data_IF_799261088318
#
_entry.id   IF_799261088318
#
_cell.length_a   1.000
_cell.length_b   1.000
_cell.length_c   1.000
_cell.angle_alpha   90.00
_cell.angle_beta   90.00
_cell.angle_gamma   90.00
#
_symmetry.space_group_name_H-M   'P 1'
#
loop_
_entity.id
_entity.type
_entity.pdbx_description
1 polymer ?
#
# COMPACT_ATOMS: atom_id res chain seq x y z
N UNK A 1 -25.14 38.24 -22.38
CA UNK A 1 -25.16 37.01 -21.75
C UNK A 1 -24.17 37.05 -20.89
N UNK A 2 -24.64 36.74 -19.53
CA UNK A 2 -23.23 37.29 -18.19
C UNK A 2 -22.97 35.45 -18.44
N UNK A 3 -22.10 34.95 -18.72
CA UNK A 3 -21.37 33.12 -18.23
C UNK A 3 -21.34 33.39 -16.74
N UNK A 4 -22.63 32.31 -16.47
CA UNK A 4 -22.40 31.56 -15.43
C UNK A 4 -21.50 31.14 -14.97
N UNK A 5 -20.22 31.52 -14.67
CA UNK A 5 -18.87 30.99 -14.24
C UNK A 5 -19.03 30.22 -12.92
N UNK A 6 -20.03 30.06 -12.10
CA UNK A 6 -20.72 29.83 -10.65
C UNK A 6 -20.86 28.60 -10.85
N UNK A 7 -22.17 28.50 -11.77
CA UNK A 7 -22.80 27.27 -12.45
C UNK A 7 -21.63 26.25 -13.03
N UNK A 8 -21.45 26.82 -13.80
CA UNK A 8 -20.13 25.81 -14.82
C UNK A 8 -19.06 25.45 -14.15
N UNK A 9 -18.48 26.15 -13.02
CA UNK A 9 -17.75 25.37 -11.90
C UNK A 9 -18.48 24.70 -10.77
N UNK A 10 -19.56 24.33 -10.43
CA UNK A 10 -20.18 23.46 -9.85
C UNK A 10 -20.74 22.43 -10.49
N UNK A 11 -21.43 22.39 -11.86
CA UNK A 11 -21.62 21.43 -12.51
C UNK A 11 -19.96 20.63 -12.79
N UNK A 12 -18.71 21.26 -13.08
CA UNK A 12 -17.87 21.07 -12.64
C UNK A 12 -17.35 20.02 -11.77
N UNK A 13 -17.52 20.44 -10.53
CA UNK A 13 -16.98 19.98 -9.57
C UNK A 13 -17.95 18.79 -8.86
N UNK A 14 -18.55 18.92 -9.33
CA UNK A 14 -20.11 17.80 -9.00
C UNK A 14 -20.18 16.85 -10.13
N UNK A 15 -19.47 16.93 -11.34
CA UNK A 15 -19.47 15.92 -12.33
C UNK A 15 -18.78 14.86 -11.52
N UNK A 16 -19.32 13.37 -12.13
CA UNK A 16 -19.26 12.14 -11.32
C UNK A 16 -17.63 11.57 -11.85
N UNK A 17 -16.60 12.35 -13.03
CA UNK A 17 -15.74 12.34 -12.89
C UNK A 17 -14.45 13.05 -12.58
N UNK A 18 -14.98 14.02 -12.16
CA UNK A 18 -14.42 14.76 -11.11
C UNK A 18 -13.05 14.60 -10.19
N UNK A 19 -13.83 13.77 -9.10
CA UNK A 19 -13.07 12.78 -8.54
C UNK A 19 -11.54 12.38 -9.47
N UNK A 20 -12.09 11.06 -10.31
CA UNK A 20 -11.40 10.23 -10.83
C UNK A 20 -9.97 11.63 -11.93
N UNK A 21 -10.62 12.42 -12.64
CA UNK A 21 -9.85 13.15 -12.98
C UNK A 21 -8.57 14.15 -12.18
N UNK A 22 -9.18 15.01 -10.92
CA UNK A 22 -8.28 15.16 -9.96
C UNK A 22 -7.34 13.77 -9.22
N UNK A 23 -7.54 12.88 -8.77
CA UNK A 23 -6.87 11.99 -8.60
C UNK A 23 -5.93 11.51 -9.58
N UNK A 24 -6.33 10.84 -10.66
CA UNK A 24 -5.22 10.66 -12.37
C UNK A 24 -4.14 11.70 -12.03
N UNK A 25 -5.11 13.10 -12.12
CA UNK A 25 -4.08 14.06 -12.71
C UNK A 25 -3.01 14.44 -11.46
N UNK A 26 -3.62 14.61 -10.38
CA UNK A 26 -1.93 14.80 -9.24
C UNK A 26 -1.34 13.79 -9.23
N UNK A 27 -1.94 12.32 -9.01
CA UNK A 27 -0.72 11.08 -9.40
C UNK A 27 -0.02 11.21 -10.56
N UNK A 28 -0.08 11.77 -11.61
CA UNK A 28 0.41 12.22 -13.10
C UNK A 28 1.18 13.28 -13.03
N UNK A 29 0.78 14.37 -12.29
CA UNK A 29 1.93 15.47 -12.33
C UNK A 29 2.68 14.91 -11.23
N UNK A 30 2.31 14.66 -9.99
CA UNK A 30 3.74 14.36 -9.04
C UNK A 30 4.73 13.63 -9.60
N UNK A 31 4.01 12.29 -10.50
CA UNK A 31 4.93 11.30 -10.58
C UNK A 31 6.16 12.23 -11.54
N UNK A 32 5.67 12.42 -12.67
CA UNK A 32 6.59 13.57 -13.58
C UNK A 32 7.57 14.41 -12.86
N UNK A 33 6.90 14.99 -11.74
CA UNK A 33 7.84 15.66 -10.94
C UNK A 33 9.18 14.54 -9.94
N UNK A 34 8.56 13.54 -9.43
CA UNK A 34 9.30 12.44 -8.89
C UNK A 34 10.37 11.74 -9.93
N UNK A 35 9.75 11.85 -11.20
CA UNK A 35 11.14 11.02 -12.21
C UNK A 35 11.73 12.06 -12.75
N UNK A 36 11.48 13.36 -12.67
CA UNK A 36 12.46 14.78 -13.05
C UNK A 36 13.39 14.63 -11.75
N UNK A 37 13.19 14.87 -10.39
CA UNK A 37 14.00 15.07 -9.39
C UNK A 37 14.65 13.98 -8.55
N UNK A 38 13.84 12.67 -8.82
CA UNK A 38 14.02 11.52 -7.67
C UNK A 38 14.00 11.83 -6.30
N UNK A 39 13.63 12.70 -6.40
CA UNK A 39 14.13 13.33 -4.50
C UNK A 39 12.90 12.22 -3.78
N UNK A 40 13.47 11.87 -2.73
CA UNK A 40 13.06 10.54 -1.69
C UNK A 40 11.37 11.31 -1.40
N UNK A 41 11.55 12.60 -0.76
CA UNK A 41 10.00 13.05 -0.04
C UNK A 41 9.08 13.20 -1.04
N UNK A 42 9.60 12.91 -2.56
CA UNK A 42 8.37 13.40 -3.58
C UNK A 42 8.08 11.96 -3.68
N UNK A 43 7.53 11.56 -2.93
CA UNK A 43 7.04 9.64 -3.17
C UNK A 43 5.63 10.52 -3.63
N UNK A 44 5.63 9.29 -5.09
CA UNK A 44 4.07 9.89 -5.99
C UNK A 44 2.84 9.97 -4.67
N UNK A 45 2.72 8.90 -4.27
CA UNK A 45 1.04 8.60 -3.95
C UNK A 45 0.82 9.48 -2.68
N UNK A 46 2.01 9.68 -1.68
CA UNK A 46 1.85 10.60 -0.93
C UNK A 46 1.73 11.96 -0.89
N UNK A 47 2.43 12.49 -1.88
CA UNK A 47 2.42 13.89 -2.52
C UNK A 47 0.99 14.37 -3.25
N UNK A 48 0.70 12.90 -3.93
CA UNK A 48 -1.13 13.01 -4.44
C UNK A 48 -1.64 12.88 -4.08
N UNK A 49 -1.62 12.31 -2.61
CA UNK A 49 -2.90 12.12 -1.68
C UNK A 49 -3.16 13.60 -1.03
N UNK A 50 -2.07 14.34 -0.10
CA UNK A 50 -2.00 15.34 -0.02
C UNK A 50 -2.21 16.48 -0.80
N UNK A 51 -2.07 16.47 -1.97
CA UNK A 51 -2.88 17.17 -3.33
C UNK A 51 -4.69 16.96 -3.47
N UNK A 52 -4.97 15.75 -3.84
CA UNK A 52 -6.00 15.46 -3.83
C UNK A 52 -6.93 16.15 -2.32
N UNK A 53 -6.62 15.73 -1.25
CA UNK A 53 -6.91 16.21 0.12
C UNK A 53 -6.88 17.99 -0.04
N UNK A 54 -6.08 18.86 -0.59
CA UNK A 54 -6.17 20.35 -0.81
C UNK A 54 -7.20 20.50 -1.99
N UNK A 55 -7.20 19.82 -2.80
CA UNK A 55 -8.69 19.91 -4.00
C UNK A 55 -10.16 20.08 -3.47
N UNK A 56 -9.67 18.75 -2.71
CA UNK A 56 -11.66 18.74 -1.91
C UNK A 56 -11.64 19.69 -0.82
N UNK A 57 -10.83 20.03 -0.13
CA UNK A 57 -10.76 21.25 0.90
C UNK A 57 -11.24 22.68 0.76
N UNK A 58 -10.33 22.81 -0.70
CA UNK A 58 -11.07 23.82 -1.53
C UNK A 58 -12.15 24.09 -2.36
N UNK A 59 -12.47 22.57 -2.92
CA UNK A 59 -13.66 22.73 -3.61
C UNK A 59 -14.84 22.43 -2.27
N UNK A 60 -14.81 22.29 -1.22
CA UNK A 60 -15.81 21.65 -0.38
C UNK A 60 -16.55 20.62 -0.26
N UNK A 61 -15.77 19.80 -1.16
CA UNK A 61 -16.19 18.29 -1.75
C UNK A 61 -16.10 17.65 0.24
N UNK A 62 -17.13 17.08 0.15
CA UNK A 62 -17.28 15.70 0.92
C UNK A 62 -16.72 14.46 0.75
N UNK A 63 -16.02 13.85 1.80
CA UNK A 63 -15.27 12.48 1.38
C UNK A 63 -16.49 11.25 0.55
N UNK A 64 -17.12 11.34 1.11
CA UNK A 64 -18.24 10.31 0.30
C UNK A 64 -18.84 10.80 -0.56
N UNK A 65 -19.08 12.20 -1.09
CA UNK A 65 -18.95 12.69 -2.97
C UNK A 65 -17.81 12.12 -3.41
N UNK A 66 -16.43 12.71 -2.44
CA UNK A 66 -14.91 12.22 -3.58
C UNK A 66 -15.08 10.41 -4.11
N UNK A 67 -15.25 9.61 -2.85
CA UNK A 67 -15.91 8.21 -2.75
C UNK A 67 -16.75 7.74 -3.74
N UNK A 68 -17.78 8.24 -3.97
CA UNK A 68 -18.51 8.04 -5.03
C UNK A 68 -18.58 8.33 -6.40
N UNK A 69 -17.61 9.45 -6.21
CA UNK A 69 -17.73 9.77 -8.16
C UNK A 69 -15.77 8.92 -8.43
N UNK A 70 -15.29 8.41 -7.20
CA UNK A 70 -14.05 7.25 -7.75
C UNK A 70 -14.24 5.85 -7.11
N UNK A 71 -15.63 5.45 -7.41
CA UNK A 71 -16.46 4.14 -7.36
C UNK A 71 -15.52 3.14 -8.07
N UNK A 72 -15.29 4.16 -9.37
CA UNK A 72 -14.45 2.59 -10.54
C UNK A 72 -13.17 2.53 -10.26
N UNK A 73 -12.56 3.38 -9.86
CA UNK A 73 -11.03 3.38 -9.40
C UNK A 73 -11.28 1.81 -7.93
N UNK A 74 -12.05 2.02 -7.18
CA UNK A 74 -12.28 1.19 -6.36
C UNK A 74 -12.65 -0.23 -6.66
N UNK A 75 -13.83 -0.42 -7.97
CA UNK A 75 -13.57 -1.71 -8.63
C UNK A 75 -12.86 -2.06 -9.23
N UNK A 76 -11.47 -1.54 -9.84
CA UNK A 76 -10.53 -2.05 -10.98
C UNK A 76 -9.37 -2.33 -9.57
N UNK A 77 -9.07 -1.86 -7.84
CA UNK A 77 -8.37 -2.80 -7.25
C UNK A 77 -9.10 -4.10 -7.07
N UNK A 78 -9.93 -5.10 -7.50
CA UNK A 78 -10.03 -6.30 -7.63
C UNK A 78 -9.25 -7.18 -8.72
N UNK A 79 -9.66 -6.51 -9.96
CA UNK A 79 -8.40 -7.20 -10.93
C UNK A 79 -6.97 -6.76 -10.72
N UNK A 80 -6.68 -5.69 -9.83
CA UNK A 80 -5.36 -5.55 -9.93
C UNK A 80 -4.97 -6.37 -8.28
N UNK A 81 -5.97 -6.92 -7.42
CA UNK A 81 -4.97 -7.74 -6.70
C UNK A 81 -5.25 -9.01 -7.03
N UNK A 82 -5.91 -9.28 -8.19
CA UNK A 82 -5.65 -10.96 -8.59
C UNK A 82 -4.78 -10.68 -9.71
N UNK A 83 -4.16 -9.80 -10.80
CA UNK A 83 -3.02 -9.40 -11.05
C UNK A 83 -1.82 -9.46 -10.17
N UNK A 84 -1.87 -9.60 -8.97
CA UNK A 84 -0.83 -10.15 -7.98
C UNK A 84 -0.14 -11.79 -7.99
N UNK A 85 -1.08 -12.49 -8.99
CA UNK A 85 -0.91 -13.95 -8.95
C UNK A 85 -0.04 -13.92 -10.54
N UNK A 86 0.08 -12.53 -11.00
CA UNK A 86 1.49 -12.75 -12.41
C UNK A 86 2.88 -12.30 -11.85
N UNK A 87 3.20 -11.40 -10.81
CA UNK A 87 4.73 -11.91 -10.52
C UNK A 87 4.88 -13.35 -9.29
N UNK A 88 3.66 -13.97 -9.07
CA UNK A 88 4.19 -15.42 -8.21
C UNK A 88 4.06 -16.27 -9.56
N UNK A 89 3.06 -16.36 -10.25
CA UNK A 89 3.42 -17.53 -11.73
C UNK A 89 5.09 -16.82 -12.16
N UNK A 90 4.99 -15.92 -12.82
CA UNK A 90 6.34 -15.83 -13.46
C UNK A 90 7.79 -16.30 -12.50
N UNK A 91 7.71 -16.03 -11.43
CA UNK A 91 8.68 -16.26 -10.69
C UNK A 91 8.78 -17.71 -9.65
N UNK A 92 7.95 -18.76 -10.30
CA UNK A 92 7.55 -20.18 -9.86
C UNK A 92 8.58 -20.88 -9.53
N UNK A 93 9.47 -20.79 -10.85
CA UNK A 93 11.17 -21.69 -10.82
C UNK A 93 11.70 -21.08 -9.55
N UNK A 94 11.96 -19.90 -9.67
CA UNK A 94 12.63 -19.52 -8.60
C UNK A 94 12.44 -19.57 -7.15
N UNK A 95 10.63 -19.82 -7.20
CA UNK A 95 10.40 -20.17 -5.50
C UNK A 95 10.71 -21.12 -5.08
N UNK A 96 10.51 -22.01 -6.32
CA UNK A 96 10.34 -23.76 -6.46
C UNK A 96 12.46 -23.85 -5.77
N UNK A 97 13.15 -23.48 -6.35
CA UNK A 97 14.78 -23.56 -6.05
C UNK A 97 15.07 -23.03 -4.83
N UNK A 98 14.54 -21.53 -4.32
CA UNK A 98 14.77 -21.13 -3.18
C UNK A 98 13.86 -21.36 -1.92
N UNK A 99 13.02 -22.22 -2.32
CA UNK A 99 11.64 -22.65 -1.29
C UNK A 99 11.47 -22.44 0.11
N UNK A 100 12.52 -22.89 0.43
CA UNK A 100 13.12 -22.52 2.20
C UNK A 100 13.08 -21.57 2.58
N UNK A 101 14.68 -20.98 2.05
CA UNK A 101 14.96 -19.42 2.24
C UNK A 101 13.56 -18.60 2.21
N UNK A 102 12.80 -18.56 1.31
CA UNK A 102 11.32 -17.74 1.11
C UNK A 102 10.79 -18.41 2.12
N UNK A 103 10.30 -19.03 2.20
CA UNK A 103 9.03 -19.33 3.42
C UNK A 103 9.62 -19.35 4.75
N UNK A 104 11.07 -19.52 5.33
CA UNK A 104 11.29 -19.38 6.69
C UNK A 104 11.45 -17.54 6.76
N UNK A 105 11.42 -17.08 5.86
CA UNK A 105 11.81 -15.43 5.95
C UNK A 105 10.42 -14.78 5.67
N UNK A 106 9.23 -15.50 5.01
CA UNK A 106 7.87 -15.13 5.20
C UNK A 106 7.19 -15.33 5.97
N UNK A 107 7.42 -16.47 6.74
CA UNK A 107 6.84 -17.09 8.18
C UNK A 107 7.33 -15.76 9.42
N UNK A 108 8.89 -16.21 9.47
CA UNK A 108 9.28 -15.28 10.57
C UNK A 108 8.96 -13.57 10.47
N UNK A 109 10.03 -13.20 9.12
CA UNK A 109 9.08 -11.92 8.95
C UNK A 109 8.14 -11.02 9.09
N UNK A 110 6.90 -12.13 8.70
CA UNK A 110 5.73 -11.49 8.66
C UNK A 110 4.98 -11.76 9.95
N UNK A 111 5.13 -12.73 11.12
CA UNK A 111 5.27 -12.86 12.16
C UNK A 111 5.55 -11.59 12.74
N UNK A 112 6.58 -11.50 12.65
CA UNK A 112 7.48 -10.17 13.36
C UNK A 112 6.86 -9.16 13.12
N UNK A 113 6.67 -8.68 11.69
CA UNK A 113 5.70 -7.36 11.11
C UNK A 113 4.73 -7.20 11.30
N UNK A 114 3.45 -8.10 11.61
CA UNK A 114 2.33 -8.33 12.34
C UNK A 114 2.29 -8.27 13.89
N UNK A 115 3.05 -8.86 14.82
CA UNK A 115 3.02 -9.18 15.67
C UNK A 115 3.64 -7.93 16.57
N UNK A 116 4.84 -7.49 16.16
CA UNK A 116 5.41 -6.43 16.55
C UNK A 116 4.52 -5.13 16.57
N UNK A 117 3.90 -4.61 15.04
CA UNK A 117 3.13 -3.59 14.88
C UNK A 117 2.11 -3.91 15.99
N UNK A 118 0.97 -5.23 16.29
CA UNK A 118 -0.11 -4.86 17.32
C UNK A 118 0.55 -4.84 18.55
N UNK A 119 1.83 -5.43 19.19
CA UNK A 119 2.30 -5.23 20.35
C UNK A 119 2.76 -4.14 20.52
N UNK A 120 3.25 -3.35 19.56
CA UNK A 120 3.47 -2.01 19.85
C UNK A 120 1.90 -1.04 20.19
N UNK A 121 0.99 -1.26 18.95
CA UNK A 121 0.04 -0.58 19.64
C UNK A 121 -0.56 -0.95 20.62
N UNK A 122 -0.34 -2.10 21.57
CA UNK A 122 -1.52 -2.53 22.23
C UNK A 122 -0.68 -1.83 24.20
N UNK A 123 0.63 -1.88 23.28
CA UNK A 123 1.31 -1.12 24.78
C UNK A 123 1.33 0.12 24.51
N UNK A 124 1.29 1.30 23.82
CA UNK A 124 0.91 2.01 23.75
C UNK A 124 -0.61 2.78 23.96
N UNK A 125 -1.34 1.61 24.69
CA UNK A 125 -2.88 1.63 24.82
C UNK A 125 -3.73 1.73 24.02
N UNK A 126 -2.89 1.62 22.65
CA UNK A 126 -4.50 1.34 21.72
C UNK A 126 -5.35 0.60 21.68
N UNK A 127 -6.56 1.13 20.77
CA UNK A 127 -8.01 0.43 21.34
C UNK A 127 -7.34 -0.58 20.42
N UNK A 128 -9.06 -2.10 20.96
CA UNK A 128 -9.22 -3.47 20.13
C UNK A 128 -8.95 -3.12 18.74
N UNK A 129 -10.36 -2.38 18.23
CA UNK A 129 -10.51 -2.15 16.85
C UNK A 129 -9.33 -1.03 16.20
N UNK A 130 -8.52 -0.47 16.73
CA UNK A 130 -7.30 0.31 15.95
C UNK A 130 -6.29 -1.41 15.98
N UNK A 131 -5.70 -1.99 17.33
CA UNK A 131 -5.33 -3.07 16.93
C UNK A 131 -5.44 -3.79 15.25
N UNK A 132 -7.13 -4.27 15.78
CA UNK A 132 -7.32 -5.08 13.97
C UNK A 132 -7.14 -4.48 13.26
N UNK A 133 -7.81 -2.73 12.90
CA UNK A 133 -7.17 -2.51 11.92
C UNK A 133 -5.52 -2.00 11.60
N UNK A 134 -4.88 -2.41 12.68
CA UNK A 134 -3.30 -2.05 12.43
C UNK A 134 -2.54 -3.48 11.79
N UNK A 135 -3.18 -4.71 12.28
CA UNK A 135 -2.85 -5.76 12.41
C UNK A 135 -1.96 -6.39 10.75
N UNK A 136 -2.91 -5.91 9.92
CA UNK A 136 -2.51 -6.16 8.43
C UNK A 136 -2.05 -5.10 7.18
N UNK A 137 -1.51 -4.28 8.46
CA UNK A 137 -0.54 -2.99 7.66
C UNK A 137 0.71 -3.57 6.68
N UNK A 138 0.73 -4.15 6.76
CA UNK A 138 1.87 -4.63 6.14
C UNK A 138 1.84 -5.71 4.84
N UNK A 139 0.09 -5.52 4.60
CA UNK A 139 -0.19 -6.21 2.46
C UNK A 139 -0.74 -5.10 1.81
N UNK A 140 -0.82 -4.98 0.86
CA UNK A 140 -1.27 -4.00 0.16
C UNK A 140 -2.96 -3.54 0.66
N UNK A 141 -3.00 -2.30 0.42
CA UNK A 141 -4.60 -1.74 0.78
C UNK A 141 -5.29 -2.40 0.37
N UNK A 142 -5.89 -2.66 -0.73
CA UNK A 142 -7.11 -3.87 -1.12
C UNK A 142 -7.23 -4.74 -0.21
N UNK A 143 -6.18 -5.92 0.27
CA UNK A 143 -5.86 -6.88 1.18
C UNK A 143 -6.53 -6.28 2.28
N UNK A 144 -5.52 -4.84 2.95
CA UNK A 144 -5.70 -5.18 4.08
C UNK A 144 -7.49 -4.53 4.93
N UNK A 145 -7.33 -3.86 3.55
CA UNK A 145 -8.96 -3.31 3.99
C UNK A 145 -10.00 -4.54 4.26
N UNK A 146 -9.82 -5.23 2.94
CA UNK A 146 -10.79 -6.46 3.22
C UNK A 146 -10.25 -6.89 4.90
N UNK A 147 -9.30 -7.34 5.17
CA UNK A 147 -8.64 -8.28 6.17
C UNK A 147 -8.92 -7.52 7.70
N UNK A 148 -8.80 -6.37 7.69
CA UNK A 148 -9.49 -5.53 8.39
C UNK A 148 -10.99 -5.74 8.39
N UNK A 149 -11.64 -5.60 7.83
CA UNK A 149 -12.91 -5.49 7.94
C UNK A 149 -13.66 -6.73 8.89
N UNK A 150 -13.18 -7.58 8.02
CA UNK A 150 -13.39 -8.93 8.52
C UNK A 150 -12.95 -9.41 10.04
N UNK A 151 -11.89 -8.73 10.26
CA UNK A 151 -11.45 -8.82 11.96
C UNK A 151 -12.41 -8.01 12.69
N UNK A 152 -12.82 -6.76 12.47
CA UNK A 152 -13.66 -6.00 13.12
C UNK A 152 -12.48 -4.59 13.59
N UNK A 153 -12.08 -4.23 12.30
CA UNK A 153 -11.01 -2.88 11.98
C UNK A 153 -11.67 -2.40 10.86
N UNK A 154 -11.27 -1.20 11.01
CA UNK A 154 -11.73 0.03 9.97
C UNK A 154 -10.74 0.12 8.59
N UNK A 155 -11.15 -0.20 7.28
CA UNK A 155 -10.95 -0.55 6.10
C UNK A 155 -10.12 0.88 5.86
N UNK A 156 -10.98 2.45 6.06
CA UNK A 156 -10.23 3.46 5.56
C UNK A 156 -9.00 3.47 6.67
N UNK A 157 -9.14 3.45 7.98
CA UNK A 157 -7.75 3.51 8.31
C UNK A 157 -6.56 2.43 8.36
N UNK A 158 -7.11 0.95 8.05
CA UNK A 158 -6.46 0.25 7.48
C UNK A 158 -5.29 0.74 6.26
N UNK A 159 -5.92 1.42 4.95
CA UNK A 159 -5.78 2.26 3.70
C UNK A 159 -4.31 2.82 4.68
N UNK A 160 -4.66 3.27 5.44
CA UNK A 160 -3.74 4.93 5.84
C UNK A 160 -2.54 3.83 6.95
N UNK A 161 -2.86 3.49 7.71
CA UNK A 161 -1.52 2.33 7.86
C UNK A 161 -0.38 1.57 7.19
N UNK A 162 -1.43 1.08 5.91
CA UNK A 162 -0.48 0.48 4.92
C UNK A 162 0.22 1.67 4.03
N UNK A 163 -0.54 2.80 3.98
CA UNK A 163 0.31 3.93 3.29
C UNK A 163 1.27 4.40 4.15
N UNK A 164 1.32 4.55 5.23
CA UNK A 164 2.63 4.89 6.20
C UNK A 164 3.59 4.16 6.07
N UNK A 165 3.21 2.73 6.33
CA UNK A 165 4.54 1.80 6.41
C UNK A 165 5.04 1.23 5.35
N UNK A 166 4.39 1.70 4.21
CA UNK A 166 4.82 1.74 2.98
C UNK A 166 5.75 2.94 2.27
N UNK A 167 5.37 3.92 3.07
CA UNK A 167 6.08 5.30 2.70
C UNK A 167 7.42 5.49 3.47
N UNK A 168 7.54 5.04 4.82
CA UNK A 168 8.60 4.50 5.48
C UNK A 168 9.56 3.24 4.92
N UNK A 169 8.87 2.37 5.00
CA UNK A 169 9.64 1.66 4.08
C UNK A 169 10.09 1.94 3.23
N UNK A 170 9.61 2.42 2.05
CA UNK A 170 10.50 2.82 0.80
C UNK A 170 11.39 3.71 0.88
N UNK A 171 11.05 5.05 2.06
CA UNK A 171 12.49 6.05 2.00
C UNK A 171 13.55 5.20 3.08
N UNK A 172 13.64 4.47 3.96
CA UNK A 172 14.44 4.35 5.39
C UNK A 172 14.84 2.99 5.20
N UNK A 173 14.11 1.77 4.30
CA UNK A 173 14.13 1.04 4.07
C UNK A 173 16.23 0.31 3.11
N UNK A 174 16.31 1.43 2.16
CA UNK A 174 17.58 1.03 1.51
C UNK A 174 18.64 0.91 1.81
N UNK A 175 18.28 2.54 3.06
CA UNK A 175 19.78 2.84 3.73
C UNK A 175 19.56 2.25 4.87
N UNK A 176 18.89 1.48 5.69
CA UNK A 176 19.10 0.31 6.91
C UNK A 176 19.13 -0.34 6.22
N UNK A 177 18.90 -1.20 5.04
CA UNK A 177 19.63 -2.33 4.57
C UNK A 177 21.50 -2.02 4.24
N UNK A 178 21.37 -1.13 3.59
CA UNK A 178 23.23 -0.82 3.54
C UNK A 178 23.68 -0.64 5.00
N UNK A 179 23.10 -0.29 5.85
CA UNK A 179 23.74 -0.10 6.94
C UNK A 179 24.24 -1.29 8.27
N UNK A 180 22.88 -2.24 7.56
CA UNK A 180 23.41 -3.60 8.25
C UNK A 180 24.02 -4.80 7.36
N UNK A 181 24.87 -4.03 5.87
CA UNK A 181 25.46 -5.18 5.19
C UNK A 181 24.65 -5.93 4.90
N UNK A 182 23.31 -5.71 3.91
CA UNK A 182 22.85 -6.60 3.33
C UNK A 182 22.43 -6.32 2.09
N UNK A 183 23.80 -6.69 1.70
CA UNK A 183 24.10 -7.31 -0.16
C UNK A 183 23.27 -7.93 -1.25
N UNK A 184 22.95 -9.00 -0.96
CA UNK A 184 21.73 -9.91 -1.46
C UNK A 184 20.70 -9.32 -2.15
N UNK A 185 20.54 -9.22 -3.77
CA UNK A 185 19.33 -8.47 -4.44
C UNK A 185 18.21 -9.32 -3.87
N UNK A 186 17.76 -10.88 -3.47
CA UNK A 186 16.89 -11.74 -3.09
C UNK A 186 16.25 -11.18 -1.38
N UNK A 187 17.52 -11.18 -0.74
CA UNK A 187 17.16 -10.73 1.07
C UNK A 187 16.49 -9.19 1.31
N UNK A 188 17.15 -7.96 0.02
CA UNK A 188 16.74 -6.79 -0.22
C UNK A 188 15.50 -6.51 -0.68
N UNK A 189 15.02 -7.28 -1.65
CA UNK A 189 13.90 -7.67 -2.21
C UNK A 189 12.78 -8.22 -1.67
N UNK A 190 13.14 -9.27 -0.53
CA UNK A 190 12.11 -9.76 0.08
C UNK A 190 11.91 -9.07 1.17
N UNK A 191 12.92 -8.50 1.97
CA UNK A 191 12.82 -7.21 3.03
C UNK A 191 11.48 -5.94 2.26
N UNK A 192 12.06 -5.34 1.73
CA UNK A 192 11.14 -4.33 0.63
C UNK A 192 9.68 -4.81 0.19
N UNK A 193 9.39 -5.58 -0.06
CA UNK A 193 8.56 -6.33 -0.27
C UNK A 193 7.35 -6.64 0.76
N UNK A 194 7.74 -7.39 1.44
CA UNK A 194 7.15 -7.59 2.74
C UNK A 194 7.01 -6.37 3.92
N UNK A 195 7.76 -5.65 3.90
CA UNK A 195 7.56 -4.45 5.31
C UNK A 195 7.02 -3.91 4.66
N UNK A 196 7.65 -2.85 2.87
CA UNK A 196 6.91 -1.86 2.37
C UNK A 196 5.82 -2.05 1.25
N UNK A 197 5.41 -3.55 0.63
CA UNK A 197 4.72 -3.81 -0.48
C UNK A 197 5.06 -3.32 -1.25
N UNK A 198 3.76 -2.87 -2.22
CA UNK A 198 4.41 -1.96 -3.66
C UNK A 198 4.53 -0.89 -3.54
N UNK A 199 5.05 -0.07 -2.54
CA UNK A 199 6.40 1.25 -2.69
C UNK A 199 7.80 1.04 -2.68
N UNK A 200 7.80 -0.07 -1.55
CA UNK A 200 8.89 -0.94 -1.56
C UNK A 200 9.46 -1.28 -2.48
N UNK A 201 8.16 -1.87 -3.38
CA UNK A 201 8.80 -3.12 -4.93
C UNK A 201 9.56 -2.11 -5.83
N UNK A 202 8.76 -1.00 -5.91
CA UNK A 202 9.14 0.18 -6.83
C UNK A 202 10.21 0.60 -6.61
N UNK A 203 10.69 0.95 -5.19
CA UNK A 203 12.03 1.25 -5.09
C UNK A 203 13.19 -0.12 -5.25
N UNK A 204 13.00 -1.19 -4.94
CA UNK A 204 13.54 -2.31 -5.14
C UNK A 204 13.60 -2.79 -6.55
N UNK A 205 13.02 -2.35 -7.39
CA UNK A 205 13.61 -2.37 -9.25
C UNK A 205 14.14 -1.09 -9.31
N UNK A 206 14.24 -0.22 -8.82
CA UNK A 206 15.27 0.62 -8.99
C UNK A 206 16.68 0.74 -8.72
N UNK A 207 16.47 -0.35 -7.59
CA UNK A 207 18.11 -0.92 -7.23
C UNK A 207 18.89 -2.08 -8.24
N UNK A 208 17.77 -2.86 -8.31
CA UNK A 208 17.86 -3.60 -9.92
C UNK A 208 16.85 -4.74 -10.13
N UNK A 209 16.78 -5.18 -11.11
CA UNK A 209 15.53 -6.00 -11.80
C UNK A 209 15.51 -7.58 -10.96
N UNK A 210 16.69 -8.01 -10.45
CA UNK A 210 16.36 -9.39 -9.21
C UNK A 210 15.88 -9.06 -7.97
N UNK A 211 16.32 -7.66 -7.85
CA UNK A 211 15.90 -6.72 -6.18
C UNK A 211 14.16 -6.64 -6.40
N UNK A 212 14.02 -5.89 -7.41
CA UNK A 212 12.30 -6.17 -7.99
C UNK A 212 11.83 -7.58 -7.86
N UNK A 213 12.27 -8.12 -8.71
CA UNK A 213 11.55 -9.45 -9.02
C UNK A 213 11.06 -10.23 -7.33
N UNK A 214 12.03 -10.05 -6.54
CA UNK A 214 11.84 -11.00 -5.44
C UNK A 214 10.80 -9.87 -4.43
N UNK A 215 10.88 -8.48 -4.68
CA UNK A 215 9.95 -7.66 -4.14
C UNK A 215 8.40 -7.89 -4.68
N UNK A 216 8.53 -7.79 -5.55
CA UNK A 216 7.15 -8.73 -6.01
C UNK A 216 6.92 -9.77 -5.67
N UNK A 217 7.54 -11.02 -5.43
CA UNK A 217 6.96 -11.85 -5.31
C UNK A 217 7.24 -12.21 -3.66
N UNK A 218 7.70 -11.25 -2.72
CA UNK A 218 7.38 -11.14 -1.44
C UNK A 218 5.82 -10.39 -0.89
N UNK A 219 5.88 -9.19 -1.69
CA UNK A 219 4.84 -8.68 -1.48
C UNK A 219 3.22 -9.93 -1.84
N UNK A 220 3.52 -10.39 -2.79
CA UNK A 220 2.57 -11.18 -3.19
C UNK A 220 1.97 -12.76 -2.13
N UNK A 221 3.67 -12.98 -2.32
CA UNK A 221 3.60 -13.97 -0.53
C UNK A 221 2.80 -13.59 0.68
N UNK A 222 3.07 -12.51 0.86
CA UNK A 222 2.59 -11.52 2.33
C UNK A 222 1.05 -11.09 2.04
N UNK A 223 0.74 -10.54 0.81
CA UNK A 223 -0.38 -10.50 0.84
C UNK A 223 -1.24 -12.17 0.90
N UNK A 224 -0.92 -12.60 0.50
CA UNK A 224 -1.86 -14.15 0.64
C UNK A 224 -2.01 -14.91 1.92
N UNK A 225 -0.43 -14.61 2.40
CA UNK A 225 -0.37 -15.65 3.98
C UNK A 225 -1.23 -14.44 5.10
N UNK A 226 -1.07 -13.17 4.91
CA UNK A 226 -1.61 -12.34 6.02
C UNK A 226 -3.03 -12.78 5.71
N UNK A 227 -3.68 -12.58 4.47
CA UNK A 227 -5.25 -12.63 3.97
C UNK A 227 -5.78 -14.18 4.58
N UNK A 228 -5.10 -15.43 4.36
CA UNK A 228 -5.59 -16.51 4.81
C UNK A 228 -5.14 -16.35 6.06
N UNK A 229 -3.78 -16.23 6.90
CA UNK A 229 -3.69 -16.44 7.96
C UNK A 229 -3.74 -15.80 9.61
N UNK A 230 -4.24 -14.21 8.62
CA UNK A 230 -4.09 -13.30 10.50
C UNK A 230 -6.13 -13.21 10.35
N UNK A 231 -6.85 -13.49 9.57
CA UNK A 231 -8.74 -13.81 10.02
C UNK A 231 -8.37 -15.22 10.90
N UNK A 232 -8.01 -16.17 10.66
CA UNK A 232 -7.99 -17.49 11.21
C UNK A 232 -7.51 -17.95 12.54
N UNK A 233 -6.04 -16.82 12.76
CA UNK A 233 -5.41 -16.23 13.81
C UNK A 233 -5.99 -15.60 15.15
N UNK A 234 -6.90 -14.46 14.48
CA UNK A 234 -7.57 -13.81 15.15
C UNK A 234 -9.34 -14.78 15.78
N UNK A 235 -9.64 -15.37 15.09
CA UNK A 235 -10.23 -16.33 15.56
C UNK A 235 -10.48 -17.43 16.38
N UNK A 236 -9.06 -17.66 16.29
CA UNK A 236 -8.56 -18.97 17.53
C UNK A 236 -8.52 -17.97 18.84
N UNK A 237 -8.38 -16.68 18.89
CA UNK A 237 -7.78 -16.14 20.01
C UNK A 237 -8.95 -15.38 20.38
N UNK A 238 -9.65 -15.09 20.07
CA UNK A 238 -11.39 -14.25 19.99
C UNK A 238 -12.47 -15.45 20.20
#
# INVERSE_FOLDING_TARGET
>A
MIFDWQGALAAVIHHPLFGIGVTLGAYQLVLAAFEKTRWIFLQPVLVSMLLVIGVLLACGLTYAEYRKSTEILSILLGPATVALAVPLYLNLRRIRQLFWPIFTTLVIGGVVATGMGVLLGWWFGAEHMILMTMAPKSVTSPIAMLVAEQIGGVAALAAVFVLITGVIGAIFGPSLLNRLGVHSPEARGMALGMTAHAVGTAVAMQESEECGAFAALAMSLMGVATAVFLPLAVSMVV
#
